data_IF_659066439557
#
_entry.id   IF_659066439557
#
_cell.length_a   1.000
_cell.length_b   1.000
_cell.length_c   1.000
_cell.angle_alpha   90.00
_cell.angle_beta   90.00
_cell.angle_gamma   90.00
#
_symmetry.space_group_name_H-M   'P 1'
#
loop_
_entity.id
_entity.type
_entity.pdbx_description
1 polymer ?
#
# COMPACT_ATOMS: atom_id res chain seq x y z
N UNK A 1 49.91 18.71 24.17
CA UNK A 1 48.88 18.05 22.72
C UNK A 1 46.99 18.73 24.17
N UNK A 2 46.58 19.33 22.82
CA UNK A 2 45.44 20.18 23.37
C UNK A 2 44.02 19.11 24.08
N UNK A 3 43.72 19.62 25.12
CA UNK A 3 42.45 19.60 25.34
C UNK A 3 41.09 20.93 25.09
N UNK A 4 40.98 20.89 23.96
CA UNK A 4 39.94 22.00 24.06
C UNK A 4 38.79 21.74 24.40
N UNK A 5 38.73 22.48 25.71
CA UNK A 5 37.36 22.68 26.39
C UNK A 5 36.78 24.42 25.80
N UNK A 6 35.19 23.77 25.57
CA UNK A 6 34.69 24.89 24.98
C UNK A 6 33.22 25.05 25.68
N UNK A 7 32.93 26.08 26.83
CA UNK A 7 32.32 26.80 27.26
C UNK A 7 31.33 27.22 27.03
N UNK A 8 30.29 26.50 26.65
CA UNK A 8 28.99 27.18 26.08
C UNK A 8 27.79 27.14 27.18
N UNK A 9 27.35 27.89 27.67
CA UNK A 9 25.83 28.25 28.41
C UNK A 9 25.04 27.76 27.41
N UNK A 10 24.23 26.92 27.36
CA UNK A 10 23.04 26.90 26.99
C UNK A 10 22.00 27.63 27.83
N UNK A 11 21.74 29.00 27.55
CA UNK A 11 20.40 29.83 27.61
C UNK A 11 19.24 29.71 27.28
N UNK A 12 18.25 29.21 27.47
CA UNK A 12 16.53 28.50 26.97
C UNK A 12 16.22 30.41 26.31
N UNK A 13 15.90 30.71 24.75
CA UNK A 13 15.91 31.30 24.18
C UNK A 13 14.24 31.53 24.81
N UNK A 14 13.87 32.79 25.69
CA UNK A 14 12.89 33.41 25.87
C UNK A 14 11.93 33.35 25.01
N UNK A 15 10.64 32.17 25.06
CA UNK A 15 10.33 33.01 23.70
C UNK A 15 8.77 32.25 23.34
N UNK A 16 8.23 31.81 24.49
CA UNK A 16 6.83 30.88 24.59
C UNK A 16 5.99 31.89 25.81
N UNK A 17 5.56 33.15 25.58
CA UNK A 17 4.17 33.78 26.54
C UNK A 17 4.18 34.37 24.88
N UNK A 18 3.28 34.39 24.27
CA UNK A 18 2.23 35.27 23.14
C UNK A 18 1.36 34.46 22.70
N UNK A 19 0.12 35.14 22.58
CA UNK A 19 -1.25 34.30 21.89
C UNK A 19 -1.07 34.75 20.36
N UNK A 20 -0.93 33.71 19.89
CA UNK A 20 -1.10 33.02 18.58
C UNK A 20 -2.29 34.53 17.90
N UNK A 21 -1.35 35.16 17.13
CA UNK A 21 -2.33 36.37 16.38
C UNK A 21 -1.87 36.26 15.07
N UNK A 22 -2.75 35.53 13.82
CA UNK A 22 -2.65 35.30 12.58
C UNK A 22 -2.32 36.80 11.86
N UNK A 23 -1.32 37.24 11.62
CA UNK A 23 -0.56 38.65 11.36
C UNK A 23 -0.58 38.16 9.82
N UNK A 24 -1.19 37.19 8.91
CA UNK A 24 -1.14 36.55 7.42
C UNK A 24 -2.85 36.90 6.85
N UNK A 25 -3.00 37.56 7.77
CA UNK A 25 -4.64 38.29 6.32
C UNK A 25 -4.29 39.32 5.70
N UNK A 26 -3.34 38.34 4.73
CA UNK A 26 -3.55 39.30 3.08
C UNK A 26 -2.65 38.44 2.51
N UNK A 27 -2.51 37.17 2.41
CA UNK A 27 -2.09 36.12 1.53
C UNK A 27 -2.94 34.98 1.08
N UNK A 28 -3.70 35.08 0.49
CA UNK A 28 -4.28 33.57 -0.46
C UNK A 28 -3.26 32.39 -0.15
N UNK A 29 -2.92 31.56 0.45
CA UNK A 29 -2.37 30.70 0.49
C UNK A 29 -3.59 29.35 -0.18
N UNK A 30 -3.11 29.80 -1.52
CA UNK A 30 -4.39 28.84 -2.71
C UNK A 30 -3.82 27.00 -2.01
N UNK A 31 -5.03 27.02 -1.43
CA UNK A 31 -5.49 25.27 -1.65
C UNK A 31 -5.87 24.93 -3.47
N UNK A 32 -4.31 24.24 -3.61
CA UNK A 32 -4.61 23.44 -5.00
C UNK A 32 -5.17 22.43 -4.93
N UNK A 33 -5.64 22.12 -3.96
CA UNK A 33 -7.01 21.47 -4.03
C UNK A 33 -8.39 21.85 -4.45
N UNK A 34 -8.20 22.75 -4.54
CA UNK A 34 -9.27 24.02 -5.42
C UNK A 34 -9.08 24.03 -6.73
N UNK A 35 -9.29 22.76 -7.47
CA UNK A 35 -9.61 22.69 -8.97
C UNK A 35 -10.79 23.83 -8.76
N UNK A 36 -10.78 24.75 -9.73
CA UNK A 36 -12.07 25.62 -10.06
C UNK A 36 -13.12 24.44 -10.33
N UNK A 37 -14.70 24.51 -9.93
CA UNK A 37 -15.77 23.89 -10.58
C UNK A 37 -15.51 24.48 -11.73
N UNK A 38 -14.70 24.19 -12.77
CA UNK A 38 -15.84 23.67 -13.97
C UNK A 38 -17.07 23.00 -14.15
N UNK A 39 -17.99 23.00 -14.09
CA UNK A 39 -18.82 22.01 -13.99
C UNK A 39 -18.12 20.88 -15.10
N UNK A 40 -18.02 19.73 -14.68
CA UNK A 40 -17.23 18.76 -15.85
C UNK A 40 -18.82 17.96 -16.32
N UNK A 41 -18.88 18.51 -17.24
CA UNK A 41 -20.03 18.15 -17.94
C UNK A 41 -19.91 16.98 -18.27
N UNK A 42 -21.13 15.88 -17.54
CA UNK A 42 -21.15 14.64 -16.89
C UNK A 42 -21.43 13.85 -18.17
N UNK A 43 -21.59 14.75 -19.63
CA UNK A 43 -22.36 14.06 -20.59
C UNK A 43 -20.78 13.54 -21.43
N UNK A 44 -19.76 14.12 -21.11
CA UNK A 44 -18.52 13.41 -22.06
C UNK A 44 -17.54 12.63 -21.05
N UNK A 45 -18.21 12.55 -19.98
CA UNK A 45 -17.22 11.41 -18.96
C UNK A 45 -18.06 10.26 -18.78
N UNK A 46 -17.28 8.88 -19.52
CA UNK A 46 -17.81 7.36 -19.33
C UNK A 46 -18.28 7.39 -17.79
N UNK A 47 -19.21 7.07 -17.07
CA UNK A 47 -19.61 6.75 -16.22
C UNK A 47 -19.24 5.17 -15.35
N UNK A 48 -18.40 4.85 -14.82
CA UNK A 48 -18.26 3.62 -13.85
C UNK A 48 -19.06 3.71 -12.66
N UNK A 49 -19.43 2.19 -12.90
CA UNK A 49 -20.01 1.23 -11.74
C UNK A 49 -19.29 0.59 -11.08
N UNK A 50 -19.86 0.60 -9.84
CA UNK A 50 -19.21 -0.13 -9.06
C UNK A 50 -19.88 -1.63 -8.92
N UNK A 51 -19.83 -2.58 -9.15
CA UNK A 51 -20.76 -3.84 -9.70
C UNK A 51 -20.37 -4.96 -8.60
N UNK A 52 -19.56 -4.67 -7.67
CA UNK A 52 -18.89 -5.22 -6.34
C UNK A 52 -18.02 -4.96 -5.45
N UNK A 53 -18.18 -5.45 -4.34
CA UNK A 53 -16.95 -5.04 -3.21
C UNK A 53 -16.81 -5.88 -1.92
N UNK A 54 -15.99 -6.06 -1.44
CA UNK A 54 -14.78 -6.89 -0.53
C UNK A 54 -14.60 -5.82 0.07
N UNK A 55 -14.51 -6.59 1.53
CA UNK A 55 -14.15 -5.52 3.04
C UNK A 55 -14.05 -6.39 3.84
N UNK A 56 -12.65 -6.40 4.78
CA UNK A 56 -12.58 -6.28 5.91
C UNK A 56 -12.15 -5.20 6.89
N UNK A 57 -13.12 -5.19 8.09
CA UNK A 57 -13.06 -3.87 8.66
C UNK A 57 -13.28 -4.11 9.96
N UNK A 58 -12.60 -3.43 11.01
CA UNK A 58 -12.93 -3.40 12.51
C UNK A 58 -14.15 -3.94 12.86
N UNK A 59 -14.74 -4.73 14.07
CA UNK A 59 -15.90 -4.52 14.49
C UNK A 59 -16.76 -5.78 13.99
N UNK A 60 -15.89 -7.15 13.51
CA UNK A 60 -16.34 -7.98 12.47
C UNK A 60 -17.18 -8.29 11.67
N UNK A 61 -16.60 -6.97 10.67
CA UNK A 61 -17.38 -6.50 9.15
C UNK A 61 -16.47 -7.37 8.16
N UNK A 62 -17.18 -7.87 7.53
CA UNK A 62 -16.71 -8.88 6.57
C UNK A 62 -17.09 -8.60 5.34
N UNK A 63 -18.38 -7.76 5.00
CA UNK A 63 -19.03 -7.01 3.51
C UNK A 63 -20.09 -5.80 3.87
N UNK A 64 -20.39 -5.51 2.51
CA UNK A 64 -21.17 -3.82 2.25
C UNK A 64 -22.21 -4.23 3.45
N UNK A 65 -22.98 -5.23 3.65
CA UNK A 65 -24.41 -5.49 4.89
C UNK A 65 -23.53 -5.29 6.29
N UNK A 66 -22.65 -6.00 6.42
CA UNK A 66 -22.15 -6.10 8.22
C UNK A 66 -21.56 -4.07 7.76
N UNK A 67 -21.15 -3.79 7.25
CA UNK A 67 -20.41 -2.25 7.03
C UNK A 67 -21.86 -1.77 7.43
N UNK A 68 -22.85 -1.79 6.72
CA UNK A 68 -23.97 -0.93 6.82
C UNK A 68 -24.99 -1.11 8.28
N UNK A 69 -25.19 -2.12 8.44
CA UNK A 69 -25.18 -2.53 10.00
C UNK A 69 -24.38 -1.55 11.15
N UNK A 70 -23.32 -1.72 11.29
CA UNK A 70 -22.35 -1.04 11.75
C UNK A 70 -22.78 0.64 12.09
N UNK A 71 -22.64 1.08 10.42
CA UNK A 71 -22.93 2.09 10.65
C UNK A 71 -24.41 3.22 10.78
N UNK A 72 -25.54 2.26 10.35
CA UNK A 72 -27.00 2.37 11.12
C UNK A 72 -27.13 2.21 12.39
N UNK A 73 -26.60 1.21 13.17
CA UNK A 73 -26.57 1.08 14.66
C UNK A 73 -26.00 1.82 15.41
N UNK A 74 -24.44 2.66 15.04
CA UNK A 74 -23.85 3.66 15.54
C UNK A 74 -22.76 2.36 16.36
N UNK A 75 -22.42 1.62 16.09
CA UNK A 75 -21.48 0.20 16.50
C UNK A 75 -20.16 1.03 16.63
N UNK A 76 -19.48 0.58 17.62
CA UNK A 76 -17.88 0.87 17.39
C UNK A 76 -17.00 -0.40 16.90
N UNK A 77 -15.65 -0.44 16.19
CA UNK A 77 -15.06 -1.57 15.90
C UNK A 77 -13.94 -1.43 16.80
N UNK A 78 -13.92 -0.65 17.70
CA UNK A 78 -12.50 -0.35 18.55
C UNK A 78 -12.56 -2.00 19.77
N UNK A 79 -11.19 -1.99 19.90
CA UNK A 79 -11.44 -2.84 20.83
C UNK A 79 -10.28 -3.29 21.81
N UNK A 80 -9.76 -3.83 22.45
CA UNK A 80 -8.38 -4.14 23.15
C UNK A 80 -7.44 -4.52 21.86
N UNK A 81 -6.33 -4.30 22.16
CA UNK A 81 -5.23 -4.77 21.50
C UNK A 81 -5.18 -6.69 21.73
N UNK A 82 -5.82 -6.87 20.31
CA UNK A 82 -5.68 -9.02 20.52
C UNK A 82 -4.40 -9.57 21.16
N UNK A 83 -4.90 -10.67 22.01
CA UNK A 83 -3.51 -11.22 22.23
C UNK A 83 -2.75 -11.89 21.63
N UNK A 84 -2.87 -12.26 20.44
CA UNK A 84 -2.52 -13.07 19.83
C UNK A 84 -1.60 -12.26 18.07
N UNK A 85 -1.77 -10.41 18.51
CA UNK A 85 -0.99 -9.28 18.21
C UNK A 85 0.46 -9.56 18.25
N UNK A 86 0.58 -8.77 19.90
CA UNK A 86 1.58 -8.37 20.85
C UNK A 86 1.07 -8.26 21.94
N UNK A 87 2.40 -8.56 22.67
CA UNK A 87 1.81 -8.63 24.66
C UNK A 87 1.55 -7.13 25.13
N UNK A 88 0.57 -6.41 24.79
CA UNK A 88 0.04 -5.29 25.36
C UNK A 88 0.25 -4.30 27.01
N UNK A 89 0.66 -5.64 27.87
CA UNK A 89 0.83 -5.54 28.64
C UNK A 89 2.29 -5.02 29.15
N UNK A 90 3.07 -4.98 28.25
CA UNK A 90 4.77 -4.98 28.19
C UNK A 90 5.10 -3.56 27.90
N UNK A 91 3.58 -3.07 26.77
CA UNK A 91 4.19 -1.89 26.46
C UNK A 91 2.82 -0.48 26.55
N UNK A 92 2.12 -0.77 27.40
CA UNK A 92 1.02 0.21 27.70
C UNK A 92 1.79 0.81 28.84
N UNK A 93 1.85 2.30 29.35
CA UNK A 93 2.22 3.14 29.95
C UNK A 93 1.79 4.48 29.90
N UNK A 94 1.18 4.61 29.89
CA UNK A 94 0.69 6.33 29.81
C UNK A 94 1.49 7.42 30.41
N UNK A 95 1.97 8.83 29.82
CA UNK A 95 3.17 9.17 30.06
C UNK A 95 4.32 8.68 30.37
N UNK A 96 4.77 7.45 30.53
CA UNK A 96 6.05 6.98 30.52
C UNK A 96 6.41 6.65 28.81
N UNK A 97 8.23 7.53 28.89
CA UNK A 97 9.18 7.23 27.83
C UNK A 97 8.99 5.83 27.22
N UNK A 98 8.48 5.77 25.33
CA UNK A 98 8.72 4.53 25.16
C UNK A 98 7.92 3.59 24.90
N UNK A 99 6.63 4.04 25.73
CA UNK A 99 5.45 3.43 26.04
C UNK A 99 4.08 3.77 25.37
N UNK A 100 3.09 2.87 25.13
CA UNK A 100 1.78 3.34 24.19
C UNK A 100 0.60 3.67 25.58
N UNK A 101 0.26 5.01 25.68
CA UNK A 101 -0.45 5.31 25.91
C UNK A 101 -2.02 4.74 26.64
N UNK A 102 -2.20 3.86 25.29
CA UNK A 102 -3.78 3.04 25.37
C UNK A 102 -3.30 1.26 25.14
N UNK A 103 -4.49 1.14 25.55
CA UNK A 103 -4.35 -0.41 25.09
C UNK A 103 -5.31 -0.48 24.05
N UNK A 104 -6.29 0.48 23.70
CA UNK A 104 -7.24 0.41 22.51
C UNK A 104 -6.97 0.36 21.29
N UNK A 105 -7.41 0.02 20.20
CA UNK A 105 -7.00 0.69 18.56
C UNK A 105 -8.36 -0.39 17.76
N UNK A 106 -8.37 -0.70 16.23
CA UNK A 106 -9.13 -1.09 15.52
C UNK A 106 -8.25 -2.43 14.81
N UNK A 107 -9.11 -3.45 15.39
CA UNK A 107 -8.23 -4.81 15.08
C UNK A 107 -9.19 -6.01 14.26
N UNK A 108 -8.84 -6.18 13.12
CA UNK A 108 -9.64 -7.19 12.75
C UNK A 108 -9.13 -8.07 13.90
N UNK A 109 -9.99 -8.61 14.25
CA UNK A 109 -10.00 -9.84 15.69
C UNK A 109 -10.08 -11.19 15.05
N UNK A 110 -10.86 -11.12 14.56
CA UNK A 110 -11.48 -12.54 13.49
C UNK A 110 -9.59 -13.26 12.30
N UNK A 111 -9.34 -12.09 12.08
CA UNK A 111 -7.59 -12.46 11.53
C UNK A 111 -6.52 -13.03 12.35
N UNK A 112 -6.08 -13.71 11.83
CA UNK A 112 -4.97 -14.35 12.59
C UNK A 112 -4.07 -14.32 11.26
N UNK A 113 -2.94 -13.37 11.46
CA UNK A 113 -2.11 -13.58 10.15
C UNK A 113 -0.73 -14.45 10.59
N UNK A 114 -1.11 -15.27 11.53
CA UNK A 114 -0.36 -16.83 11.72
C UNK A 114 -1.16 -17.57 10.61
N UNK A 115 -2.66 -17.26 10.47
CA UNK A 115 -3.08 -18.64 9.64
C UNK A 115 -3.36 -18.60 8.52
N UNK A 116 -3.02 -19.57 7.53
CA UNK A 116 -2.53 -19.47 6.08
C UNK A 116 -3.29 -20.74 5.21
N UNK A 117 -4.38 -20.45 4.23
CA UNK A 117 -5.10 -20.87 3.57
C UNK A 117 -4.03 -21.43 2.19
N UNK A 118 -3.25 -22.23 1.87
CA UNK A 118 -2.54 -22.72 0.55
C UNK A 118 -2.89 -23.22 -0.34
N UNK A 119 -4.31 -23.67 -0.01
CA UNK A 119 -5.16 -24.91 -0.82
C UNK A 119 -5.71 -23.82 -1.86
N UNK A 120 -5.79 -22.44 -1.75
CA UNK A 120 -6.87 -21.75 -2.48
C UNK A 120 -5.61 -21.19 -3.64
N UNK A 121 -4.19 -20.84 -3.33
CA UNK A 121 -3.73 -20.39 -4.26
C UNK A 121 -2.76 -20.99 -4.60
N UNK A 122 -1.88 -20.57 -5.93
CA UNK A 122 -0.93 -20.97 -6.52
C UNK A 122 0.56 -21.35 -6.02
N UNK A 123 0.71 -20.39 -4.55
CA UNK A 123 1.82 -20.32 -3.91
C UNK A 123 1.80 -21.48 -3.14
N UNK A 124 3.35 -22.14 -3.03
CA UNK A 124 3.55 -22.51 -1.97
C UNK A 124 3.19 -22.54 -0.74
N UNK A 125 3.08 -23.74 0.75
CA UNK A 125 3.36 -22.81 1.74
C UNK A 125 4.71 -22.30 2.20
N UNK A 126 5.40 -22.43 2.55
CA UNK A 126 6.73 -21.84 2.88
C UNK A 126 6.99 -20.44 2.20
N UNK A 127 6.27 -20.14 0.75
CA UNK A 127 6.03 -18.14 0.43
C UNK A 127 4.92 -18.05 1.22
N UNK A 128 3.75 -18.90 1.18
CA UNK A 128 2.85 -18.25 2.22
C UNK A 128 3.11 -17.93 3.56
N UNK A 129 3.78 -18.69 4.16
CA UNK A 129 4.65 -18.05 5.13
C UNK A 129 5.47 -17.16 5.66
N UNK A 130 6.17 -16.83 4.76
CA UNK A 130 7.05 -15.42 4.64
C UNK A 130 6.26 -14.19 4.50
N UNK A 131 5.05 -14.70 3.07
CA UNK A 131 4.27 -13.01 2.87
C UNK A 131 4.01 -12.40 4.07
N UNK A 132 3.95 -11.05 3.54
CA UNK A 132 2.74 -10.16 4.39
C UNK A 132 1.59 -10.35 4.41
N UNK A 133 1.09 -10.67 5.90
CA UNK A 133 -0.34 -10.44 6.27
C UNK A 133 -0.99 -9.91 5.28
N UNK A 134 -0.47 -8.62 4.72
CA UNK A 134 -1.41 -7.54 3.85
C UNK A 134 -2.02 -8.46 2.65
N UNK A 135 -0.60 -9.20 2.11
CA UNK A 135 -1.02 -9.64 0.45
C UNK A 135 -1.84 -10.66 0.36
N UNK A 136 -1.71 -11.43 1.69
CA UNK A 136 -2.70 -12.77 1.84
C UNK A 136 -4.25 -12.11 2.09
N UNK A 137 -4.55 -11.03 2.82
CA UNK A 137 -5.61 -10.57 3.18
C UNK A 137 -5.90 -9.89 1.89
N UNK A 138 -5.78 -9.33 1.23
CA UNK A 138 -6.04 -8.52 -0.37
C UNK A 138 -6.15 -9.36 -1.07
N UNK A 139 -5.30 -10.50 -1.24
CA UNK A 139 -6.19 -11.76 -2.57
C UNK A 139 -7.66 -12.27 -1.58
N UNK A 140 -7.69 -12.66 -0.80
CA UNK A 140 -8.97 -13.28 -0.14
C UNK A 140 -10.42 -11.95 -0.26
N UNK A 141 -9.71 -10.66 0.07
CA UNK A 141 -11.11 -9.60 -0.39
C UNK A 141 -10.95 -9.72 -1.69
N UNK A 142 -10.11 -9.19 -2.46
CA UNK A 142 -10.23 -9.31 -3.93
C UNK A 142 -10.94 -10.22 -4.47
N UNK A 143 -11.54 -11.73 -3.75
CA UNK A 143 -11.73 -12.83 -4.54
C UNK A 143 -13.21 -12.68 -3.68
N UNK A 144 -13.61 -12.18 -2.72
CA UNK A 144 -14.88 -11.27 -2.67
C UNK A 144 -15.83 -10.49 -3.04
N UNK A 145 -14.82 -9.60 -3.67
CA UNK A 145 -15.61 -8.67 -4.57
C UNK A 145 -16.09 -8.88 -5.52
N UNK A 146 -15.14 -9.90 -6.03
CA UNK A 146 -15.31 -10.90 -7.52
C UNK A 146 -16.70 -11.80 -6.96
N UNK A 147 -17.02 -11.90 -5.82
CA UNK A 147 -18.11 -12.84 -5.58
C UNK A 147 -19.21 -12.13 -5.28
N UNK A 148 -19.07 -10.94 -5.11
CA UNK A 148 -20.13 -9.79 -5.11
C UNK A 148 -20.45 -9.41 -6.14
N UNK A 149 -19.57 -9.36 -6.99
CA UNK A 149 -19.96 -9.02 -8.23
C UNK A 149 -20.98 -9.89 -8.83
N UNK A 150 -21.38 -11.49 -8.75
CA UNK A 150 -21.75 -12.23 -9.23
C UNK A 150 -20.90 -12.48 -10.78
N UNK A 151 -19.96 -12.56 -10.36
CA UNK A 151 -18.68 -12.31 -12.13
C UNK A 151 -17.84 -13.28 -11.68
N UNK A 152 -17.94 -14.63 -12.24
CA UNK A 152 -16.61 -15.61 -11.81
C UNK A 152 -15.68 -15.71 -13.27
N UNK A 153 -15.92 -15.37 -14.32
CA UNK A 153 -15.34 -15.33 -15.55
C UNK A 153 -14.43 -13.93 -15.56
N UNK A 154 -13.11 -13.72 -14.98
CA UNK A 154 -12.26 -12.81 -14.97
C UNK A 154 -10.88 -13.32 -15.51
N UNK A 155 -10.53 -14.63 -15.51
CA UNK A 155 -9.52 -14.99 -16.00
C UNK A 155 -9.12 -14.86 -17.62
N UNK A 156 -8.30 -13.78 -18.18
CA UNK A 156 -7.70 -13.44 -18.95
C UNK A 156 -8.39 -12.14 -19.84
N UNK A 157 -9.05 -11.63 -18.69
CA UNK A 157 -9.41 -10.03 -19.06
C UNK A 157 -8.64 -8.42 -18.84
N UNK A 158 -8.84 -7.77 -19.46
CA UNK A 158 -8.08 -6.77 -19.43
C UNK A 158 -8.46 -5.54 -18.16
N UNK A 159 -8.84 -6.72 -16.79
CA UNK A 159 -8.61 -5.86 -15.56
C UNK A 159 -7.45 -4.95 -15.07
N UNK A 160 -7.63 -3.92 -14.52
CA UNK A 160 -6.59 -2.94 -14.04
C UNK A 160 -6.72 -3.01 -12.68
N UNK A 161 -5.80 -3.07 -12.12
CA UNK A 161 -5.20 -3.33 -10.12
C UNK A 161 -4.52 -2.25 -9.96
N UNK A 162 -5.63 -1.76 -9.05
CA UNK A 162 -4.47 -0.38 -8.46
C UNK A 162 -4.99 -0.28 -6.52
N UNK A 163 -4.02 -0.81 -6.26
CA UNK A 163 -3.96 -0.87 -4.58
C UNK A 163 -3.48 0.62 -4.63
N UNK A 164 -4.26 0.46 -2.94
CA UNK A 164 -3.08 1.91 -1.84
C UNK A 164 -3.12 0.88 -0.87
N UNK A 165 -1.23 1.46 -0.90
CA UNK A 165 -0.91 0.74 1.11
C UNK A 165 -0.13 1.50 1.62
N UNK A 166 -0.35 1.39 2.97
CA UNK A 166 0.35 2.55 3.83
C UNK A 166 1.24 1.59 4.59
N UNK A 167 2.41 1.43 5.31
CA UNK A 167 3.39 0.86 6.41
C UNK A 167 3.92 -0.13 5.21
N UNK A 168 5.07 -0.25 6.27
CA UNK A 168 6.16 -1.65 5.99
C UNK A 168 6.52 -2.47 7.31
N UNK A 169 5.43 -2.49 7.90
CA UNK A 169 5.78 -3.06 9.35
C UNK A 169 6.12 -4.75 9.65
N UNK A 170 5.41 -4.99 8.54
CA UNK A 170 5.93 -6.68 8.37
C UNK A 170 7.46 -6.83 7.93
N UNK A 171 7.98 -5.92 6.81
CA UNK A 171 9.24 -5.68 6.08
C UNK A 171 10.02 -5.50 7.43
N UNK A 172 10.03 -4.22 8.03
CA UNK A 172 10.93 -4.27 9.36
C UNK A 172 10.75 -5.30 10.50
N UNK A 173 9.81 -6.12 10.54
CA UNK A 173 9.78 -7.04 11.89
C UNK A 173 10.71 -8.00 11.48
N UNK A 174 10.59 -8.51 9.93
CA UNK A 174 11.92 -9.55 9.14
C UNK A 174 13.52 -9.05 9.53
N UNK A 175 13.22 -7.57 8.62
CA UNK A 175 14.68 -7.33 9.09
C UNK A 175 15.12 -7.21 10.07
N UNK A 176 14.26 -7.13 11.53
CA UNK A 176 14.85 -7.29 13.16
C UNK A 176 14.83 -8.80 13.58
N UNK A 177 14.81 -9.31 12.90
CA UNK A 177 14.84 -10.98 13.46
C UNK A 177 16.36 -11.60 13.18
N UNK A 178 17.19 -10.93 14.11
CA UNK A 178 18.41 -11.60 13.94
C UNK A 178 18.22 -13.22 13.95
N UNK A 179 17.54 -13.65 13.97
CA UNK A 179 17.14 -15.39 13.76
C UNK A 179 17.04 -15.71 12.43
N UNK A 180 16.58 -14.88 11.48
CA UNK A 180 16.45 -15.24 10.18
C UNK A 180 17.59 -14.59 9.54
N UNK A 181 18.71 -15.40 8.92
CA UNK A 181 19.71 -14.84 8.08
C UNK A 181 19.50 -14.97 6.93
N UNK A 182 18.31 -15.50 6.05
CA UNK A 182 17.92 -15.17 4.99
C UNK A 182 17.86 -13.65 4.73
N UNK A 183 18.68 -13.30 3.49
CA UNK A 183 18.14 -12.07 3.32
C UNK A 183 16.81 -11.65 2.67
N UNK A 184 16.11 -10.48 3.66
CA UNK A 184 14.46 -10.04 3.17
C UNK A 184 14.48 -10.06 1.77
N UNK A 185 14.39 -10.56 1.42
CA UNK A 185 13.61 -10.68 -0.49
C UNK A 185 12.87 -9.68 -0.58
N UNK A 186 13.02 -8.90 -1.50
CA UNK A 186 12.45 -7.80 -2.33
C UNK A 186 11.30 -8.16 -3.02
N UNK A 187 10.91 -9.41 -3.23
CA UNK A 187 9.73 -9.98 -4.15
C UNK A 187 8.88 -9.91 -2.94
N UNK A 188 8.62 -10.04 -1.44
CA UNK A 188 7.50 -10.40 -0.45
C UNK A 188 7.55 -8.89 -0.14
N UNK A 189 7.73 -7.76 -0.18
CA UNK A 189 7.49 -6.79 1.16
C UNK A 189 7.37 -5.61 -0.02
N UNK A 190 7.58 -5.08 -1.28
CA UNK A 190 7.37 -4.37 -2.38
C UNK A 190 5.72 -3.82 -2.17
N UNK A 191 5.25 -2.81 -2.09
CA UNK A 191 3.82 -2.26 -2.46
C UNK A 191 3.39 -2.63 -3.68
N UNK A 192 4.22 -2.45 -4.55
CA UNK A 192 4.10 -3.18 -6.07
C UNK A 192 3.23 -4.45 -6.25
N UNK A 193 3.84 -5.20 -5.18
CA UNK A 193 3.53 -6.43 -4.88
C UNK A 193 2.53 -6.68 -5.21
N UNK A 194 1.45 -5.80 -4.12
CA UNK A 194 0.10 -6.27 -3.95
C UNK A 194 -0.60 -6.49 -5.55
N UNK A 195 -0.78 -5.38 -5.96
CA UNK A 195 -1.13 -5.13 -7.34
C UNK A 195 -1.03 -6.24 -8.37
N UNK A 196 0.90 -6.73 -8.48
CA UNK A 196 1.17 -7.16 -9.14
C UNK A 196 0.48 -8.81 -9.05
N UNK A 197 0.59 -9.22 -7.77
CA UNK A 197 0.22 -10.73 -6.67
C UNK A 197 -1.59 -11.07 -7.62
N UNK A 198 -2.33 -9.63 -7.28
CA UNK A 198 -3.52 -10.08 -7.82
C UNK A 198 -3.41 -10.43 -9.27
N UNK A 199 -2.96 -9.45 -10.00
CA UNK A 199 -3.11 -9.56 -11.52
C UNK A 199 -2.77 -10.87 -11.73
N UNK A 200 -1.45 -11.90 -11.15
CA UNK A 200 -1.00 -12.80 -11.34
C UNK A 200 -1.95 -14.59 -10.78
N UNK A 201 -2.71 -14.42 -9.87
CA UNK A 201 -3.61 -15.12 -8.69
C UNK A 201 -4.71 -15.07 -10.31
N UNK A 202 -5.18 -14.14 -10.03
CA UNK A 202 -6.71 -14.21 -10.93
C UNK A 202 -6.39 -14.27 -12.61
N UNK A 203 -5.37 -13.94 -13.24
CA UNK A 203 -4.88 -14.03 -14.09
C UNK A 203 -5.78 -12.61 -15.26
N UNK A 204 -5.15 -11.73 -14.46
CA UNK A 204 -5.84 -10.23 -15.03
C UNK A 204 -4.74 -9.64 -16.00
N UNK A 205 -5.19 -9.07 -17.16
CA UNK A 205 -4.18 -8.56 -18.58
C UNK A 205 -4.06 -7.23 -18.58
N UNK A 206 -5.19 -6.45 -17.47
CA UNK A 206 -5.12 -5.18 -17.43
C UNK A 206 -3.93 -4.24 -16.58
N UNK A 207 -4.10 -2.87 -16.95
CA UNK A 207 -2.98 -2.06 -16.26
C UNK A 207 -2.83 -2.57 -14.69
N UNK A 208 -1.68 -3.06 -14.62
CA UNK A 208 -1.04 -3.16 -13.24
C UNK A 208 0.21 -2.55 -13.38
N UNK A 209 1.19 -2.14 -14.80
CA UNK A 209 2.51 -1.64 -14.89
C UNK A 209 2.20 -0.52 -16.20
N UNK A 210 1.76 -1.29 -17.22
CA UNK A 210 1.90 -0.63 -19.05
C UNK A 210 1.08 0.69 -18.65
N UNK A 211 -0.47 1.26 -18.25
CA UNK A 211 -1.17 2.20 -18.76
C UNK A 211 -0.43 3.04 -17.69
N UNK A 212 0.14 2.53 -16.04
CA UNK A 212 0.86 3.30 -15.58
C UNK A 212 2.05 4.17 -15.94
N UNK A 213 3.09 3.54 -17.22
CA UNK A 213 3.94 3.86 -17.61
C UNK A 213 3.18 5.18 -18.57
N UNK A 214 2.51 4.50 -19.49
CA UNK A 214 2.40 5.25 -20.70
C UNK A 214 1.49 6.60 -19.80
N UNK A 215 0.95 6.77 -18.94
CA UNK A 215 0.09 7.83 -18.31
C UNK A 215 1.32 8.56 -17.66
N UNK A 216 2.32 8.46 -16.65
CA UNK A 216 3.19 9.43 -16.36
C UNK A 216 3.95 9.84 -17.93
N UNK A 217 4.17 8.85 -18.76
CA UNK A 217 4.79 9.58 -20.18
C UNK A 217 4.04 10.69 -20.82
N UNK A 218 2.91 10.55 -20.48
CA UNK A 218 1.63 11.54 -21.21
C UNK A 218 1.77 13.03 -20.06
N UNK A 219 1.88 12.85 -19.13
CA UNK A 219 1.95 13.37 -17.69
C UNK A 219 3.17 13.87 -18.02
N UNK A 220 4.56 13.40 -18.50
CA UNK A 220 5.50 14.57 -18.33
C UNK A 220 5.94 14.82 -20.01
N UNK A 221 4.83 14.69 -20.77
CA UNK A 221 4.83 15.71 -22.57
C UNK A 221 6.12 14.89 -23.13
N UNK A 222 5.88 13.93 -22.82
CA UNK A 222 7.03 12.69 -23.52
C UNK A 222 6.01 11.78 -24.57
N UNK A 223 5.78 12.29 -26.03
CA UNK A 223 4.61 11.73 -26.91
C UNK A 223 5.49 10.97 -27.75
N UNK A 224 6.62 10.70 -28.08
CA UNK A 224 8.06 9.93 -28.48
C UNK A 224 8.47 8.85 -27.54
N UNK A 225 8.30 7.90 -27.43
CA UNK A 225 8.87 6.60 -26.16
C UNK A 225 10.01 6.33 -27.10
N UNK A 226 10.61 6.64 -28.52
CA UNK A 226 11.68 6.22 -28.72
C UNK A 226 12.70 7.29 -28.39
N UNK A 227 12.73 8.29 -28.04
CA UNK A 227 13.38 9.33 -27.15
C UNK A 227 14.19 8.67 -25.65
N UNK A 228 13.55 7.92 -24.88
CA UNK A 228 13.77 7.26 -23.82
C UNK A 228 14.88 6.15 -24.23
N UNK A 229 16.19 6.20 -23.57
CA UNK A 229 17.27 5.84 -23.43
C UNK A 229 17.47 4.57 -22.77
N UNK A 230 16.44 4.50 -21.50
CA UNK A 230 16.55 3.35 -21.21
C UNK A 230 15.44 3.35 -20.03
N UNK A 231 14.96 1.78 -19.53
CA UNK A 231 14.00 1.54 -18.69
C UNK A 231 14.88 0.89 -17.21
N UNK A 232 15.44 1.95 -16.30
CA UNK A 232 15.59 1.13 -15.09
C UNK A 232 14.66 0.62 -14.85
N UNK A 233 14.49 -0.93 -14.63
CA UNK A 233 13.34 -1.29 -14.13
C UNK A 233 13.39 -1.45 -12.78
N UNK A 234 12.44 -2.18 -11.92
CA UNK A 234 12.46 -2.43 -10.22
C UNK A 234 13.51 -3.65 -10.45
N UNK A 235 13.55 -4.42 -11.27
CA UNK A 235 14.22 -5.33 -11.70
C UNK A 235 14.69 -6.08 -10.54
N UNK A 236 13.62 -7.07 -9.89
CA UNK A 236 13.46 -7.41 -8.71
C UNK A 236 14.58 -9.10 -8.29
N UNK A 237 14.47 -9.60 -9.46
CA UNK A 237 14.86 -10.79 -9.45
C UNK A 237 13.66 -11.95 -9.30
N UNK A 238 12.71 -11.63 -9.52
CA UNK A 238 11.40 -12.21 -9.23
C UNK A 238 10.98 -13.11 -10.41
N UNK A 239 10.58 -14.32 -10.21
CA UNK A 239 10.09 -15.26 -10.94
C UNK A 239 8.59 -15.13 -11.34
N UNK A 240 7.55 -13.93 -10.94
CA UNK A 240 6.40 -13.63 -10.95
C UNK A 240 6.39 -12.32 -11.55
N UNK A 241 7.33 -11.26 -10.55
CA UNK A 241 7.47 -9.90 -10.87
C UNK A 241 8.24 -9.74 -12.28
N UNK A 242 9.25 -10.25 -12.56
CA UNK A 242 10.30 -9.71 -13.55
C UNK A 242 9.17 -10.15 -14.93
N UNK A 243 8.25 -10.97 -15.21
CA UNK A 243 7.69 -11.37 -16.24
C UNK A 243 6.91 -10.75 -16.67
N UNK A 244 6.15 -9.93 -15.39
CA UNK A 244 4.84 -8.80 -15.40
C UNK A 244 5.35 -7.22 -16.05
N UNK A 245 7.07 -7.37 -15.32
CA UNK A 245 7.88 -6.35 -15.46
C UNK A 245 8.05 -5.52 -17.20
N UNK A 246 8.60 -7.09 -17.59
CA UNK A 246 9.19 -7.17 -18.96
C UNK A 246 7.89 -6.83 -20.00
N UNK A 247 7.21 -7.78 -19.55
CA UNK A 247 5.58 -7.86 -20.28
C UNK A 247 5.27 -6.42 -20.42
N UNK A 248 4.87 -5.82 -19.79
CA UNK A 248 4.76 -4.85 -19.15
C UNK A 248 5.10 -3.03 -20.32
N UNK A 249 6.76 -3.40 -20.54
CA UNK A 249 7.95 -2.75 -20.75
C UNK A 249 7.65 -2.61 -22.45
N UNK A 250 7.83 -4.21 -22.48
CA UNK A 250 7.79 -4.72 -24.55
C UNK A 250 5.97 -4.33 -24.43
N UNK A 251 5.39 -4.11 -24.04
CA UNK A 251 3.55 -4.13 -24.52
C UNK A 251 4.21 -2.20 -24.81
N UNK A 252 4.46 -1.40 -23.82
CA UNK A 252 4.75 -0.29 -23.92
C UNK A 252 5.67 0.41 -25.30
N UNK A 253 6.69 -0.24 -25.37
CA UNK A 253 7.35 0.10 -26.10
C UNK A 253 7.86 -0.81 -27.77
N UNK A 254 7.26 -1.72 -27.87
CA UNK A 254 6.97 -2.82 -28.89
C UNK A 254 7.89 -2.90 -29.78
N UNK A 255 7.67 -2.38 -31.19
CA UNK A 255 8.92 -2.61 -32.47
C UNK A 255 10.12 -1.45 -32.21
N UNK A 256 9.81 -0.56 -31.02
CA UNK A 256 10.85 1.10 -30.95
C UNK A 256 12.19 0.19 -29.80
N UNK A 257 11.97 -0.82 -29.61
CA UNK A 257 13.31 -1.39 -28.97
C UNK A 257 13.30 -0.11 -27.38
N UNK A 258 13.78 -0.89 -26.07
CA UNK A 258 14.34 -0.37 -25.09
C UNK A 258 15.28 -0.78 -24.53
N UNK A 259 16.37 -0.28 -24.23
CA UNK A 259 17.50 -1.01 -23.19
C UNK A 259 16.59 -1.17 -21.64
N UNK A 260 16.44 -2.46 -21.48
CA UNK A 260 16.49 -2.58 -20.12
C UNK A 260 17.40 -3.00 -19.18
N UNK A 261 17.86 -1.83 -18.27
CA UNK A 261 18.90 -2.06 -17.26
C UNK A 261 18.14 -2.61 -15.86
N UNK A 262 18.39 -3.48 -15.27
CA UNK A 262 18.20 -4.10 -13.72
C UNK A 262 19.37 -4.03 -13.12
N UNK A 263 19.00 -3.40 -11.80
CA UNK A 263 19.91 -3.24 -10.39
C UNK A 263 19.56 -4.25 -9.28
N UNK A 264 20.01 -5.31 -9.01
CA UNK A 264 19.43 -6.52 -8.44
C UNK A 264 20.36 -5.39 -6.82
N UNK A 265 19.60 -5.04 -5.96
CA UNK A 265 19.76 -4.90 -4.98
C UNK A 265 20.27 -6.34 -4.09
N UNK A 266 21.39 -6.15 -3.90
CA UNK A 266 22.35 -7.24 -3.07
C UNK A 266 22.34 -7.56 -1.93
#
# INVERSE_FOLDING_TARGET
>A
MDRAHINGTFQPASGYDQPFVNDHADGAARNDLGGRGGDIDRSTVEQIAIIGMGMRLPGGVHDASGFWDLLVNGRNGRCEVPANRYAIDAWYGPGQPLHIGTRWGNFLRDYNPAHIDTSFWSMSKEEAETMDPEQRLLLEVVYEAFESSGRRDFRGDEVGVYVGTMGTDWERIEQNDNLNLEPVRADIYGDYILANRVSYEFDLKGPSHEKLIRRAYDAAGIGDLSTVAMVECHGTGTAVGDPIEIEAIANVWGEHGIHIGSRSIG
#
